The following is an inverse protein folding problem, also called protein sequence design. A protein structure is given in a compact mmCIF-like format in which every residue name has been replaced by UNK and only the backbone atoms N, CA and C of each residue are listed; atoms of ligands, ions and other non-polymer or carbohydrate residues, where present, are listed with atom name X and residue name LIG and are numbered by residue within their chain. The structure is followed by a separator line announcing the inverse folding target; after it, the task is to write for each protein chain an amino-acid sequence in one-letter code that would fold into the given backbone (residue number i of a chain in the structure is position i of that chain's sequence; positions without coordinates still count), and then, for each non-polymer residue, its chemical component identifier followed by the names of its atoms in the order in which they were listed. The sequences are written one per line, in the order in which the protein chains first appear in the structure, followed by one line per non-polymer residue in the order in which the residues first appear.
data_IF_785605802365
#
_entry.id   IF_785605802365
#
_cell.length_a   1.000
_cell.length_b   1.000
_cell.length_c   1.000
_cell.angle_alpha   90.00
_cell.angle_beta   90.00
_cell.angle_gamma   90.00
#
_symmetry.space_group_name_H-M   'P 1'
#
loop_
_entity.id
_entity.type
_entity.pdbx_description
1 polymer ?
#
# COMPACT_ATOMS: atom_id res chain seq x y z
N UNK A 1 16.69 6.00 -18.46
CA UNK A 1 16.03 5.36 -17.38
C UNK A 1 16.33 3.78 -17.41
N UNK A 2 17.30 3.19 -18.29
CA UNK A 2 17.85 1.83 -17.96
C UNK A 2 18.51 1.11 -16.74
N UNK A 3 19.05 3.04 -16.21
CA UNK A 3 20.15 2.33 -15.15
C UNK A 3 19.64 2.14 -13.62
N UNK A 4 18.03 2.36 -13.75
CA UNK A 4 17.14 2.76 -12.83
C UNK A 4 16.85 1.25 -12.30
N UNK A 5 17.03 0.64 -13.26
CA UNK A 5 16.16 -0.69 -13.48
C UNK A 5 16.94 -2.02 -12.86
N UNK A 6 18.48 -2.05 -13.36
CA UNK A 6 19.16 -2.54 -12.73
C UNK A 6 19.51 -2.47 -11.39
N UNK A 7 19.79 -1.00 -10.89
CA UNK A 7 20.04 -0.83 -9.83
C UNK A 7 19.00 -1.39 -8.50
N UNK A 8 17.80 -1.91 -8.87
CA UNK A 8 16.53 -1.82 -8.27
C UNK A 8 16.59 -3.75 -7.70
N UNK A 9 17.02 -4.35 -9.10
CA UNK A 9 17.25 -5.54 -9.16
C UNK A 9 17.71 -6.21 -7.68
N UNK A 10 19.09 -5.68 -8.09
CA UNK A 10 20.05 -5.36 -7.06
C UNK A 10 20.05 -5.40 -5.67
N UNK A 11 19.36 -4.17 -5.58
CA UNK A 11 18.51 -4.03 -3.89
C UNK A 11 17.62 -4.34 -3.51
N UNK A 12 17.07 -5.46 -4.55
CA UNK A 12 15.74 -5.98 -3.95
C UNK A 12 16.77 -7.44 -4.04
N UNK A 13 17.33 -7.82 -4.23
CA UNK A 13 17.74 -9.06 -3.67
C UNK A 13 18.58 -9.00 -2.80
N UNK A 14 19.20 -7.84 -2.44
CA UNK A 14 20.40 -7.49 -0.91
C UNK A 14 19.09 -7.62 0.17
N UNK A 15 18.09 -6.52 -0.08
CA UNK A 15 17.13 -6.77 1.26
C UNK A 15 16.90 -8.21 1.37
N UNK A 16 16.11 -9.20 0.79
CA UNK A 16 15.52 -10.33 0.66
C UNK A 16 16.78 -10.73 1.86
N UNK A 17 18.50 -11.29 1.21
CA UNK A 17 19.51 -11.98 2.10
C UNK A 17 19.26 -11.30 3.18
N UNK A 18 19.18 -10.21 3.47
CA UNK A 18 19.16 -9.94 5.14
C UNK A 18 18.30 -10.63 5.68
N UNK A 19 17.09 -10.24 5.25
CA UNK A 19 15.67 -10.84 6.01
C UNK A 19 16.22 -12.08 5.98
N UNK A 20 16.31 -13.03 4.82
CA UNK A 20 16.70 -14.15 5.36
C UNK A 20 17.70 -14.75 6.61
N UNK A 21 19.24 -13.88 6.27
CA UNK A 21 19.88 -13.92 7.67
C UNK A 21 19.02 -13.60 8.65
N UNK A 22 18.38 -12.25 8.72
CA UNK A 22 17.47 -12.47 10.78
C UNK A 22 16.10 -13.72 10.76
N UNK A 23 16.25 -14.50 10.12
CA UNK A 23 15.38 -15.88 10.23
C UNK A 23 13.89 -15.07 9.99
N UNK A 24 13.83 -14.27 9.13
CA UNK A 24 12.51 -13.66 8.30
C UNK A 24 12.11 -14.46 7.06
N UNK A 25 11.32 -15.46 7.04
CA UNK A 25 11.34 -15.95 5.63
C UNK A 25 9.66 -15.88 5.07
N UNK A 26 8.84 -15.28 5.74
CA UNK A 26 7.49 -14.39 5.02
C UNK A 26 7.75 -13.77 3.71
N UNK A 27 7.50 -14.35 2.88
CA UNK A 27 7.20 -14.10 1.61
C UNK A 27 6.28 -13.06 0.98
N UNK A 28 5.22 -13.17 2.29
CA UNK A 28 3.81 -12.57 1.66
C UNK A 28 4.56 -10.38 1.66
N UNK A 29 3.90 -9.96 0.80
CA UNK A 29 3.78 -8.17 1.27
C UNK A 29 3.45 -7.84 2.28
N UNK A 30 4.07 -7.18 3.16
CA UNK A 30 3.49 -6.26 4.40
C UNK A 30 2.27 -5.43 3.84
N UNK A 31 1.92 -5.39 4.82
CA UNK A 31 0.77 -3.73 4.73
C UNK A 31 1.18 -2.52 4.45
N UNK A 32 1.37 -2.48 3.11
CA UNK A 32 1.90 -1.08 2.72
C UNK A 32 1.66 0.38 3.11
N UNK A 33 2.19 1.01 3.70
CA UNK A 33 1.33 2.51 4.35
C UNK A 33 1.11 3.16 3.05
N UNK A 34 0.16 3.67 2.69
CA UNK A 34 -0.80 4.25 1.56
C UNK A 34 -2.03 3.98 0.80
N UNK A 35 -2.54 2.91 1.70
CA UNK A 35 -4.48 2.70 1.64
C UNK A 35 -4.92 3.97 2.23
N UNK A 36 -5.04 5.08 1.45
CA UNK A 36 -6.01 6.07 2.42
C UNK A 36 -7.14 5.57 3.60
N UNK A 37 -7.26 5.69 4.85
CA UNK A 37 -8.34 5.56 5.27
C UNK A 37 -9.53 5.74 4.49
N UNK A 38 -10.47 4.56 4.34
CA UNK A 38 -11.21 4.55 4.14
C UNK A 38 -12.36 5.73 4.39
N UNK A 39 -13.18 7.05 3.88
CA UNK A 39 -13.45 7.57 5.26
C UNK A 39 -14.78 7.32 5.40
N UNK A 40 -15.07 7.71 6.99
CA UNK A 40 -15.80 7.18 7.76
C UNK A 40 -17.06 7.00 6.75
N UNK A 41 -17.91 5.48 6.60
CA UNK A 41 -18.70 5.35 5.17
C UNK A 41 -19.51 5.71 5.65
N UNK A 42 -20.34 5.89 7.06
CA UNK A 42 -21.37 6.10 7.71
C UNK A 42 -21.94 7.56 8.15
N UNK A 43 -20.92 8.76 8.32
CA UNK A 43 -21.35 9.74 8.04
C UNK A 43 -21.16 10.19 6.51
N UNK A 44 -20.82 10.10 6.04
CA UNK A 44 -20.72 9.82 4.29
C UNK A 44 -22.41 9.57 3.90
N UNK A 45 -22.44 8.83 4.18
CA UNK A 45 -23.82 7.72 3.94
C UNK A 45 -24.89 8.88 4.29
N UNK A 46 -24.65 8.97 5.79
CA UNK A 46 -25.89 10.33 6.40
C UNK A 46 -25.93 11.49 5.50
N UNK A 47 -24.87 11.93 5.20
CA UNK A 47 -24.94 13.50 4.55
C UNK A 47 -25.78 13.19 2.73
N UNK A 48 -25.33 12.17 2.18
CA UNK A 48 -25.72 12.01 1.00
C UNK A 48 -27.48 11.50 1.24
N UNK A 49 -27.37 10.60 2.14
CA UNK A 49 -29.15 10.59 2.56
C UNK A 49 -29.62 12.17 2.42
N UNK A 50 -29.44 12.55 3.76
CA UNK A 50 -29.91 14.10 3.44
C UNK A 50 -29.68 15.06 2.34
N UNK A 51 -28.80 14.84 1.55
CA UNK A 51 -29.01 15.73 0.69
C UNK A 51 -28.33 14.70 -0.56
N UNK A 52 -29.54 14.52 -1.10
CA UNK A 52 -29.36 13.60 -2.32
C UNK A 52 -28.91 14.19 -3.55
N UNK A 53 -28.99 15.59 -3.61
CA UNK A 53 -28.76 16.52 -4.90
C UNK A 53 -27.25 16.39 -5.12
N UNK A 54 -26.59 15.96 -4.03
CA UNK A 54 -25.01 16.13 -3.94
C UNK A 54 -24.30 14.96 -4.72
N UNK A 55 -25.44 13.55 -5.40
CA UNK A 55 -25.02 12.80 -5.55
C UNK A 55 -24.96 13.05 -7.51
N UNK A 56 -25.93 13.88 -8.01
CA UNK A 56 -25.81 14.32 -9.31
C UNK A 56 -24.70 15.06 -9.89
#
# INVERSE_FOLDING_TARGET
MLLKHANQYALTCRYWFQRFKAGDFDVNDRQRSGTPRTPKTDALKSLLDANPSQTQ
#
